data_IF_016895958864
#
_entry.id   IF_016895958864
#
_cell.length_a   1.000
_cell.length_b   1.000
_cell.length_c   1.000
_cell.angle_alpha   90.00
_cell.angle_beta   90.00
_cell.angle_gamma   90.00
#
_symmetry.space_group_name_H-M   'P 1'
#
loop_
_entity.id
_entity.type
_entity.pdbx_description
1 polymer ?
#
# COMPACT_ATOMS: atom_id res chain seq x y z
N UNK A 1 12.09 2.78 -48.24
CA UNK A 1 13.42 2.05 -46.89
C UNK A 1 13.36 0.61 -46.15
N UNK A 2 14.21 0.10 -46.18
CA UNK A 2 14.99 -1.78 -46.04
C UNK A 2 14.33 -2.00 -44.58
N UNK A 3 13.51 -3.56 -45.17
CA UNK A 3 13.26 -4.42 -44.19
C UNK A 3 13.36 -4.62 -42.87
N UNK A 4 14.86 -4.25 -42.97
CA UNK A 4 15.81 -4.77 -41.95
C UNK A 4 15.88 -3.34 -40.71
N UNK A 5 16.09 -1.97 -41.35
CA UNK A 5 15.31 -0.99 -40.41
C UNK A 5 14.37 -1.06 -39.60
N UNK A 6 12.74 -1.50 -40.24
CA UNK A 6 11.86 -1.69 -39.96
C UNK A 6 11.67 -2.61 -38.71
N UNK A 7 12.61 -4.18 -39.01
CA UNK A 7 12.76 -5.02 -37.79
C UNK A 7 13.13 -4.45 -36.44
N UNK A 8 14.71 -3.70 -36.69
CA UNK A 8 15.35 -3.17 -35.37
C UNK A 8 14.21 -2.13 -34.85
N UNK A 9 13.52 -1.31 -35.59
CA UNK A 9 12.56 -0.12 -34.68
C UNK A 9 11.59 -1.23 -34.05
N UNK A 10 10.82 -1.90 -34.84
CA UNK A 10 10.02 -2.95 -33.81
C UNK A 10 10.71 -3.54 -33.06
N UNK A 11 11.79 -4.22 -32.54
CA UNK A 11 12.65 -4.87 -31.80
C UNK A 11 12.76 -3.78 -30.74
N UNK A 12 13.67 -2.50 -31.23
CA UNK A 12 13.64 -1.39 -30.01
C UNK A 12 11.92 -1.23 -29.15
N UNK A 13 11.17 -0.90 -30.08
CA UNK A 13 9.95 -0.55 -29.62
C UNK A 13 9.24 -1.74 -28.78
N UNK A 14 9.65 -2.82 -28.65
CA UNK A 14 9.08 -4.16 -28.00
C UNK A 14 10.08 -4.10 -26.65
N UNK A 15 11.28 -3.60 -27.01
CA UNK A 15 12.48 -3.42 -25.84
C UNK A 15 11.73 -2.96 -24.85
N UNK A 16 11.10 -1.11 -25.57
CA UNK A 16 10.97 -0.40 -24.99
C UNK A 16 9.51 -0.61 -23.87
N UNK A 17 8.74 -1.31 -24.55
CA UNK A 17 7.62 -1.58 -23.84
C UNK A 17 7.82 -2.97 -22.49
N UNK A 18 9.04 -4.07 -22.73
CA UNK A 18 9.31 -4.83 -21.35
C UNK A 18 9.47 -4.15 -20.86
N UNK A 19 10.40 -3.04 -20.95
CA UNK A 19 11.39 -2.43 -20.03
C UNK A 19 10.63 -1.47 -19.16
N UNK A 20 9.21 -0.92 -19.57
CA UNK A 20 8.34 -0.50 -18.56
C UNK A 20 8.06 -0.79 -17.20
N UNK A 21 8.84 -1.14 -16.40
CA UNK A 21 8.11 -1.25 -15.00
C UNK A 21 6.97 -0.88 -14.58
N UNK A 22 6.17 -1.46 -14.44
CA UNK A 22 4.85 -0.76 -13.67
C UNK A 22 4.97 0.17 -12.65
N UNK A 23 4.24 1.60 -12.77
CA UNK A 23 4.20 2.89 -11.88
C UNK A 23 3.97 1.88 -10.28
N UNK A 24 3.82 2.24 -9.35
CA UNK A 24 3.66 2.26 -8.14
C UNK A 24 1.79 2.37 -8.09
N UNK A 25 1.93 3.22 -8.76
CA UNK A 25 -0.01 3.41 -9.13
C UNK A 25 -0.71 2.53 -9.59
N UNK A 26 -0.07 1.79 -10.77
CA UNK A 26 -0.11 0.85 -11.68
C UNK A 26 -0.36 -0.75 -10.75
N UNK A 27 0.59 -0.84 -9.68
CA UNK A 27 1.05 -2.11 -8.56
C UNK A 27 -0.10 -2.06 -7.70
N UNK A 28 -0.48 -1.00 -7.32
CA UNK A 28 -1.60 -0.73 -6.37
C UNK A 28 -2.84 -0.84 -6.72
N UNK A 29 -3.30 -1.07 -8.09
CA UNK A 29 -4.35 -0.79 -8.54
C UNK A 29 -4.25 -2.01 -9.07
N UNK A 30 -3.14 -3.02 -9.46
CA UNK A 30 -3.81 -4.06 -9.62
C UNK A 30 -4.30 -5.61 -8.63
N UNK A 31 -5.41 -6.40 -9.26
CA UNK A 31 -5.85 -7.61 -8.60
C UNK A 31 -4.65 -8.20 -7.77
N UNK A 32 -3.57 -8.25 -8.59
CA UNK A 32 -2.40 -8.87 -8.10
C UNK A 32 -1.44 -8.85 -7.58
N UNK A 33 -0.56 -9.46 -5.87
CA UNK A 33 0.09 -9.50 -5.49
C UNK A 33 1.22 -10.15 -5.61
N UNK A 34 2.13 -9.88 -5.51
CA UNK A 34 3.95 -10.57 -5.28
C UNK A 34 3.78 -11.30 -4.14
N UNK A 35 4.33 -12.50 -4.04
CA UNK A 35 4.73 -12.76 -2.48
C UNK A 35 5.97 -13.96 -3.05
N UNK A 36 6.97 -14.17 -1.94
CA UNK A 36 7.76 -15.53 -2.20
C UNK A 36 7.69 -16.25 -2.99
N UNK A 37 6.61 -17.22 -3.33
CA UNK A 37 6.48 -18.13 -4.06
C UNK A 37 5.68 -18.00 -5.37
N UNK A 38 5.37 -16.56 -5.90
CA UNK A 38 4.98 -16.40 -6.91
C UNK A 38 3.96 -14.78 -6.31
N UNK A 39 3.08 -14.54 -7.80
CA UNK A 39 2.15 -13.92 -7.40
C UNK A 39 0.63 -14.39 -7.35
N UNK A 40 -0.24 -13.73 -6.15
CA UNK A 40 -1.48 -14.18 -5.61
C UNK A 40 -2.52 -13.20 -5.98
N UNK A 41 -3.16 -13.35 -6.13
CA UNK A 41 -4.91 -12.51 -6.00
C UNK A 41 -4.97 -12.13 -4.92
N UNK A 42 -5.49 -10.85 -4.79
CA UNK A 42 -5.82 -10.06 -3.68
C UNK A 42 -7.21 -10.75 -2.72
N UNK A 43 -7.93 -11.26 -3.81
CA UNK A 43 -9.25 -11.61 -3.45
C UNK A 43 -9.29 -13.38 -2.86
N UNK A 44 -8.18 -13.72 -2.98
CA UNK A 44 -7.53 -14.95 -2.09
C UNK A 44 -7.03 -15.07 -1.08
N UNK A 45 -6.00 -13.79 -0.89
CA UNK A 45 -5.09 -12.72 0.56
C UNK A 45 -6.87 -12.62 1.59
N UNK A 46 -7.32 -11.88 0.63
CA UNK A 46 -8.39 -11.49 1.70
C UNK A 46 -9.73 -12.51 2.36
N UNK A 47 -9.62 -13.43 1.03
CA UNK A 47 -10.48 -14.82 1.63
C UNK A 47 -9.76 -15.78 2.89
N UNK A 48 -8.84 -15.29 2.96
CA UNK A 48 -7.63 -16.50 3.97
C UNK A 48 -6.93 -14.78 4.83
N UNK A 49 -7.28 -14.21 5.65
CA UNK A 49 -7.14 -12.93 6.18
C UNK A 49 -5.81 -12.43 5.91
N UNK A 50 -6.08 -12.26 5.03
CA UNK A 50 -3.97 -11.36 4.43
C UNK A 50 -2.83 -12.51 4.84
N UNK A 51 -3.23 -14.01 4.85
CA UNK A 51 -2.14 -15.07 4.84
C UNK A 51 -2.15 -16.08 3.85
N UNK A 52 -0.74 -15.66 3.59
CA UNK A 52 0.03 -16.28 2.28
C UNK A 52 -0.77 -17.92 2.27
N UNK A 53 -1.41 -18.49 1.03
CA UNK A 53 -1.55 -20.01 1.39
C UNK A 53 -0.42 -21.16 0.95
N UNK A 54 0.44 -20.42 0.21
CA UNK A 54 1.68 -21.30 -0.13
C UNK A 54 2.75 -21.36 0.73
N UNK A 55 3.06 -19.85 1.04
CA UNK A 55 4.65 -19.86 2.08
C UNK A 55 3.63 -19.78 3.76
N UNK A 56 2.60 -19.29 4.59
CA UNK A 56 1.87 -19.03 5.45
C UNK A 56 2.74 -17.35 5.56
N UNK A 57 3.28 -16.66 4.70
CA UNK A 57 3.17 -15.17 5.07
C UNK A 57 2.30 -14.74 5.74
N UNK A 58 2.56 -13.51 6.57
CA UNK A 58 1.05 -12.35 6.59
C UNK A 58 1.32 -11.54 6.01
N UNK A 59 0.74 -11.02 5.32
CA UNK A 59 0.97 -9.69 4.50
C UNK A 59 0.49 -8.83 5.30
N UNK A 60 1.60 -6.96 4.74
CA UNK A 60 0.59 -5.80 6.07
C UNK A 60 -0.84 -5.56 5.48
N UNK A 61 -1.62 -5.41 6.02
CA UNK A 61 -3.04 -4.52 6.59
C UNK A 61 -3.15 -3.45 6.87
N UNK A 62 -3.97 -2.52 6.40
CA UNK A 62 -4.39 -1.27 7.02
C UNK A 62 -5.33 -1.80 8.15
N UNK A 63 -5.26 -0.83 8.91
CA UNK A 63 -6.08 -0.41 10.36
C UNK A 63 -7.75 -0.68 10.34
N UNK A 64 -8.61 -0.31 8.89
CA UNK A 64 -9.45 -0.67 8.96
C UNK A 64 -9.70 -1.98 8.18
N UNK A 65 -8.82 -2.49 7.42
CA UNK A 65 -9.14 -4.06 7.11
C UNK A 65 -8.67 -5.08 8.35
N UNK A 66 -7.95 -4.44 9.42
CA UNK A 66 -8.01 -5.26 10.77
C UNK A 66 -9.81 -4.94 11.31
N UNK A 67 -9.88 -4.16 11.63
CA UNK A 67 -11.65 -3.86 12.00
C UNK A 67 -12.71 -4.73 11.35
N UNK A 68 -12.41 -4.69 9.91
CA UNK A 68 -13.40 -5.43 9.13
C UNK A 68 -13.35 -7.00 9.59
N UNK A 69 -12.06 -7.07 9.62
CA UNK A 69 -11.83 -8.89 9.97
C UNK A 69 -12.51 -9.14 11.21
N UNK A 70 -12.32 -8.20 12.01
CA UNK A 70 -12.76 -8.82 13.98
C UNK A 70 -13.92 -8.16 13.63
N UNK A 71 -14.43 -7.06 13.49
CA UNK A 71 -16.18 -6.94 13.85
C UNK A 71 -16.88 -7.38 12.89
N UNK A 72 -16.33 -7.39 11.30
CA UNK A 72 -17.31 -7.59 10.47
C UNK A 72 -17.12 -5.88 9.29
N UNK A 73 -18.12 -5.72 8.21
CA UNK A 73 -17.74 -4.62 7.23
C UNK A 73 -18.67 -3.97 7.88
N UNK A 74 -18.23 -2.87 8.03
CA UNK A 74 -19.59 -1.56 8.33
C UNK A 74 -19.57 -2.09 10.14
N UNK A 75 -19.45 -2.73 10.99
CA UNK A 75 -19.82 -3.48 12.20
C UNK A 75 -19.63 -2.61 13.21
N UNK A 76 -18.70 -1.85 12.81
CA UNK A 76 -17.73 -0.73 13.86
C UNK A 76 -18.03 0.83 13.60
N UNK A 77 -17.75 1.24 15.18
CA UNK A 77 -17.28 2.96 14.97
C UNK A 77 -16.11 3.30 15.35
N UNK A 78 -15.52 4.24 14.38
CA UNK A 78 -14.52 4.31 14.62
C UNK A 78 -14.84 6.00 15.55
N UNK A 79 -13.45 5.84 16.56
CA UNK A 79 -13.50 6.65 17.66
C UNK A 79 -12.61 7.76 17.38
N UNK A 80 -12.87 9.11 17.77
CA UNK A 80 -12.03 9.98 17.68
C UNK A 80 -10.99 10.17 18.09
N UNK A 81 -9.52 10.46 17.97
CA UNK A 81 -8.42 10.37 18.79
C UNK A 81 -8.29 11.85 19.09
N UNK A 82 -7.74 12.24 20.33
CA UNK A 82 -7.89 13.91 20.32
C UNK A 82 -6.82 14.14 19.69
N UNK A 83 -6.33 14.82 19.22
CA UNK A 83 -5.42 15.61 18.70
C UNK A 83 -4.44 16.33 19.46
N UNK A 84 -2.85 15.52 19.36
CA UNK A 84 -1.77 15.83 20.43
C UNK A 84 -1.55 17.22 20.07
N UNK A 85 -0.95 17.25 21.01
CA UNK A 85 0.16 19.36 20.23
C UNK A 85 1.00 18.99 19.88
N UNK A 86 0.91 19.51 18.58
CA UNK A 86 2.35 19.84 17.43
C UNK A 86 3.29 19.75 18.25
N UNK A 87 4.38 18.94 18.15
CA UNK A 87 5.74 18.54 18.41
C UNK A 87 6.29 19.69 19.61
N UNK A 88 5.85 19.18 21.10
CA UNK A 88 5.87 20.40 22.21
C UNK A 88 7.34 19.93 22.59
N UNK A 89 8.28 19.73 22.20
CA UNK A 89 10.08 19.84 22.47
C UNK A 89 10.40 20.49 21.26
N UNK A 90 9.81 20.89 20.17
CA UNK A 90 10.54 21.62 19.02
C UNK A 90 11.59 20.87 18.59
N UNK A 91 11.60 19.22 18.71
CA UNK A 91 12.77 18.65 18.19
C UNK A 91 12.93 19.04 16.62
N UNK A 92 13.76 18.82 16.25
CA UNK A 92 14.89 19.32 15.29
C UNK A 92 16.25 18.40 15.14
N UNK A 93 15.85 17.23 14.13
CA UNK A 93 17.19 15.73 13.51
C UNK A 93 17.85 16.94 12.34
N UNK A 94 17.85 15.88 11.43
CA UNK A 94 18.06 15.87 9.74
C UNK A 94 16.75 17.00 9.20
N UNK A 95 15.79 16.84 9.61
CA UNK A 95 14.76 17.44 9.64
C UNK A 95 14.06 17.73 10.98
N UNK A 96 12.82 18.80 10.46
CA UNK A 96 12.30 19.21 11.90
C UNK A 96 10.95 18.29 11.96
N UNK A 97 10.73 17.84 13.15
CA UNK A 97 9.17 16.49 13.39
C UNK A 97 7.83 17.22 12.90
N UNK A 98 8.03 18.27 13.02
CA UNK A 98 6.51 19.03 11.88
C UNK A 98 6.47 18.47 10.80
N UNK A 99 8.02 18.42 9.96
CA UNK A 99 7.84 17.94 8.33
C UNK A 99 7.77 16.78 8.34
N UNK A 100 7.77 15.91 9.27
CA UNK A 100 8.06 14.83 8.90
C UNK A 100 6.48 14.12 9.27
N UNK A 101 5.79 14.85 10.30
CA UNK A 101 4.70 14.76 10.85
C UNK A 101 3.54 14.98 8.93
N UNK A 102 3.87 16.14 9.13
CA UNK A 102 2.78 16.40 7.58
C UNK A 102 3.54 15.63 6.59
N UNK A 103 4.40 14.69 6.31
CA UNK A 103 4.71 13.82 4.73
C UNK A 103 3.85 12.52 5.42
N UNK A 104 4.21 12.52 6.66
CA UNK A 104 3.21 11.11 7.23
C UNK A 104 1.73 10.90 7.16
N UNK A 105 1.39 12.16 7.42
CA UNK A 105 -0.21 12.01 7.31
C UNK A 105 -0.62 12.51 6.42
N UNK A 106 0.26 13.37 5.13
CA UNK A 106 0.09 12.71 3.93
C UNK A 106 0.01 11.91 3.07
N UNK A 107 0.82 10.59 3.50
CA UNK A 107 1.33 9.37 2.99
C UNK A 107 0.34 8.61 3.60
N UNK A 108 -0.02 8.32 5.13
CA UNK A 108 -1.07 8.02 5.47
C UNK A 108 -3.04 7.89 5.37
N UNK A 109 -2.74 9.11 5.08
CA UNK A 109 -4.34 10.07 4.56
C UNK A 109 -4.98 9.75 6.60
N UNK A 110 -3.91 9.50 7.76
CA UNK A 110 -4.44 10.07 9.31
C UNK A 110 -3.94 11.00 9.81
N UNK A 111 -4.94 11.56 10.65
CA UNK A 111 -4.34 12.63 11.68
C UNK A 111 -3.04 11.61 12.66
N UNK A 112 -3.42 10.62 13.46
CA UNK A 112 -2.70 10.36 14.39
C UNK A 112 -2.14 8.66 14.04
N UNK A 113 -1.26 8.46 14.40
CA UNK A 113 -0.56 6.57 14.35
C UNK A 113 -1.68 5.42 14.96
N UNK A 114 -2.67 5.85 15.73
CA UNK A 114 -3.20 4.83 16.13
C UNK A 114 -4.67 5.20 15.94
N UNK A 115 -5.55 4.27 15.21
CA UNK A 115 -6.68 4.40 15.18
C UNK A 115 -7.64 3.19 16.56
N UNK A 116 -9.09 3.89 16.84
CA UNK A 116 -9.05 2.98 17.83
C UNK A 116 -10.78 2.79 17.06
N UNK A 117 -11.65 1.64 17.30
CA UNK A 117 -12.90 1.34 16.95
C UNK A 117 -13.22 0.83 18.00
N UNK A 118 -14.82 0.32 17.91
CA UNK A 118 -15.45 0.21 18.92
C UNK A 118 -17.01 -0.40 18.08
N UNK A 119 -17.15 -1.94 18.37
CA UNK A 119 -18.00 -2.55 18.19
C UNK A 119 -18.35 -3.87 18.94
N UNK A 120 -19.39 -4.39 18.20
CA UNK A 120 -20.14 -5.41 19.18
C UNK A 120 -19.55 -7.02 18.65
#
# INVERSE_FOLDING_TARGET
>A
MNWLTKAINFGEKIKKVLRKRPSKEDIANSDWTSCCKGPILKKDLENNLWVCNLCGKHHRISCRQRFDIVFGKNAYQILESPIPTEDPLNWVDTKSYKDRLKIARKKTNQSCAVMIAKGK
#
